data_IF_735143912420
#
_entry.id   IF_735143912420
#
_cell.length_a   1.000
_cell.length_b   1.000
_cell.length_c   1.000
_cell.angle_alpha   90.00
_cell.angle_beta   90.00
_cell.angle_gamma   90.00
#
_symmetry.space_group_name_H-M   'P 1'
#
loop_
_entity.id
_entity.type
_entity.pdbx_description
1 polymer ?
#
# COMPACT_ATOMS: atom_id res chain seq x y z
N UNK A 1 23.94 -11.46 -5.85
CA UNK A 1 22.46 -10.31 -5.09
C UNK A 1 22.11 -9.39 -5.87
N UNK A 2 21.28 -8.66 -6.73
CA UNK A 2 20.88 -7.51 -6.76
C UNK A 2 20.03 -7.09 -6.61
N UNK A 3 20.13 -6.16 -5.10
CA UNK A 3 18.83 -5.21 -4.56
C UNK A 3 17.28 -5.52 -4.58
N UNK A 4 17.02 -6.48 -3.89
CA UNK A 4 15.65 -6.98 -3.46
C UNK A 4 14.66 -5.98 -2.89
N UNK A 5 15.27 -4.78 -2.70
CA UNK A 5 14.19 -3.92 -2.19
C UNK A 5 14.45 -2.28 -2.93
N UNK A 6 13.99 -1.55 -4.20
CA UNK A 6 14.10 -0.72 -4.95
C UNK A 6 13.87 0.57 -3.83
N UNK A 7 13.93 1.85 -4.06
CA UNK A 7 12.99 2.96 -3.28
C UNK A 7 12.20 3.19 -3.79
N UNK A 8 11.36 2.85 -4.94
CA UNK A 8 9.79 2.53 -5.11
C UNK A 8 8.85 1.88 -4.24
N UNK A 9 9.88 0.91 -4.04
CA UNK A 9 9.03 -0.45 -2.76
C UNK A 9 8.83 -0.07 -1.88
N UNK A 10 9.92 1.45 -1.22
CA UNK A 10 9.63 1.97 0.38
C UNK A 10 8.49 2.48 0.48
N UNK A 11 8.99 3.51 -0.72
CA UNK A 11 7.48 4.28 -0.96
C UNK A 11 6.07 3.69 -1.03
N UNK A 12 5.93 2.88 -1.79
CA UNK A 12 4.21 1.90 -2.13
C UNK A 12 4.43 1.48 -0.72
N UNK A 13 4.96 0.72 0.27
CA UNK A 13 4.87 0.25 1.71
C UNK A 13 4.73 1.58 2.45
N UNK A 14 5.42 2.24 2.71
CA UNK A 14 5.24 3.18 3.40
C UNK A 14 3.74 3.74 3.05
N UNK A 15 3.11 3.95 1.81
CA UNK A 15 1.93 4.66 1.37
C UNK A 15 0.91 3.88 1.92
N UNK A 16 1.16 2.56 1.60
CA UNK A 16 0.25 1.22 2.47
C UNK A 16 -0.05 0.93 3.93
N UNK A 17 1.03 1.34 4.85
CA UNK A 17 1.54 1.84 6.38
C UNK A 17 0.58 3.04 6.15
N UNK A 18 0.90 3.97 5.83
CA UNK A 18 0.10 5.08 6.33
C UNK A 18 -1.43 5.03 6.36
N UNK A 19 -1.90 3.89 4.76
CA UNK A 19 -3.31 3.99 4.56
C UNK A 19 -3.86 3.64 5.38
N UNK A 20 -3.56 2.50 6.10
CA UNK A 20 -3.77 1.62 7.20
C UNK A 20 -3.53 1.93 8.65
N UNK A 21 -2.85 2.95 8.85
CA UNK A 21 -2.56 3.82 10.06
C UNK A 21 -3.97 4.90 10.07
N UNK A 22 -3.82 5.77 8.96
CA UNK A 22 -5.36 6.49 8.97
C UNK A 22 -6.85 5.48 9.14
N UNK A 23 -7.08 4.75 8.45
CA UNK A 23 -8.22 3.65 8.52
C UNK A 23 -8.43 3.52 10.03
N UNK A 24 -7.45 2.82 10.67
CA UNK A 24 -7.30 2.44 12.07
C UNK A 24 -7.41 4.00 12.94
N UNK A 25 -6.99 5.18 12.70
CA UNK A 25 -7.12 6.33 13.67
C UNK A 25 -8.65 6.66 13.46
N UNK A 26 -9.22 6.84 11.74
CA UNK A 26 -10.89 7.01 11.78
C UNK A 26 -11.47 5.64 12.35
N UNK A 27 -11.31 4.28 12.08
CA UNK A 27 -11.94 3.26 12.79
C UNK A 27 -12.25 3.96 14.43
N UNK A 28 -11.35 4.32 15.35
CA UNK A 28 -11.87 4.03 16.67
C UNK A 28 -12.34 5.85 16.60
N UNK A 29 -11.97 6.52 16.18
CA UNK A 29 -12.78 8.03 15.73
C UNK A 29 -13.75 8.13 16.23
N UNK A 30 -14.76 6.50 15.80
CA UNK A 30 -16.46 6.61 15.74
C UNK A 30 -17.02 6.76 14.26
N UNK A 31 -15.92 7.01 13.37
CA UNK A 31 -16.05 7.33 11.96
C UNK A 31 -15.44 6.07 10.97
N UNK A 32 -16.10 4.90 11.36
CA UNK A 32 -16.89 3.38 11.27
C UNK A 32 -16.55 3.38 9.44
N UNK A 33 -17.70 3.66 8.85
CA UNK A 33 -17.19 3.83 7.06
C UNK A 33 -16.24 4.79 6.47
N UNK A 34 -15.97 5.70 7.07
CA UNK A 34 -14.57 6.04 6.46
C UNK A 34 -13.13 5.20 6.64
N UNK A 35 -13.18 4.56 7.92
CA UNK A 35 -11.81 3.85 8.33
C UNK A 35 -12.15 2.67 7.66
N UNK A 36 -13.50 1.94 7.36
CA UNK A 36 -13.21 0.76 6.72
C UNK A 36 -13.56 1.23 4.88
N UNK A 37 -13.48 1.77 4.53
CA UNK A 37 -13.25 2.38 2.74
C UNK A 37 -11.88 2.39 2.81
N UNK A 38 -10.91 3.68 3.84
CA UNK A 38 -9.61 3.78 3.08
C UNK A 38 -8.78 2.58 3.63
N UNK A 39 -8.99 1.23 4.86
CA UNK A 39 -9.00 0.07 5.25
C UNK A 39 -9.01 -1.08 3.31
N UNK A 40 -9.67 -0.98 2.31
CA UNK A 40 -10.40 -1.62 1.14
C UNK A 40 -8.95 -0.97 0.35
N UNK A 41 -8.23 0.01 0.72
CA UNK A 41 -7.23 0.76 -0.35
C UNK A 41 -5.92 0.15 0.10
N UNK A 42 -5.83 -0.35 1.31
CA UNK A 42 -4.62 -0.74 1.41
C UNK A 42 -3.93 -2.22 0.67
N UNK A 43 -4.14 -3.23 0.24
CA UNK A 43 -4.57 -4.09 -0.48
C UNK A 43 -4.42 -3.82 -1.87
N UNK A 44 -5.29 -3.07 -2.22
CA UNK A 44 -4.98 -2.26 -3.68
C UNK A 44 -3.79 -1.45 -4.15
N UNK A 45 -3.07 -0.55 -3.16
CA UNK A 45 -1.61 0.16 -3.25
C UNK A 45 -1.03 -0.92 -3.07
N UNK A 46 -0.84 -1.84 -2.43
CA UNK A 46 0.35 -2.82 -2.44
C UNK A 46 0.08 -3.84 -3.73
N UNK A 47 -1.10 -4.13 -4.10
CA UNK A 47 -1.45 -4.91 -5.77
C UNK A 47 -1.09 -3.90 -6.52
N UNK A 48 -1.10 -2.63 -6.57
CA UNK A 48 -0.28 -1.75 -7.26
C UNK A 48 0.84 -1.96 -7.86
N UNK A 49 1.53 -1.58 -6.42
CA UNK A 49 3.03 -1.89 -6.32
C UNK A 49 3.73 -3.49 -7.43
N UNK A 50 2.70 -4.13 -6.75
CA UNK A 50 3.60 -5.54 -7.33
C UNK A 50 3.12 -5.51 -8.84
N UNK A 51 2.21 -5.27 -9.01
CA UNK A 51 1.63 -5.16 -10.59
C UNK A 51 2.89 -4.08 -11.80
N UNK A 52 3.39 -2.95 -10.98
CA UNK A 52 4.31 -1.92 -11.27
C UNK A 52 6.07 -3.20 -11.40
N UNK A 53 6.20 -3.77 -10.12
CA UNK A 53 7.24 -4.77 -10.22
C UNK A 53 7.15 -5.80 -11.28
N UNK A 54 6.01 -6.05 -11.52
CA UNK A 54 5.72 -7.41 -12.52
C UNK A 54 6.33 -6.66 -13.71
N UNK A 55 5.50 -5.85 -14.02
CA UNK A 55 5.55 -5.02 -15.58
C UNK A 55 7.15 -5.30 -15.81
N UNK A 56 8.19 -4.18 -14.58
CA UNK A 56 9.33 -3.76 -14.88
C UNK A 56 10.20 -5.39 -14.75
N UNK A 57 10.08 -6.43 -14.31
CA UNK A 57 10.78 -7.42 -14.33
C UNK A 57 10.51 -8.32 -15.48
N UNK A 58 8.94 -8.44 -16.14
CA UNK A 58 8.87 -9.10 -17.37
C UNK A 58 9.44 -8.65 -18.21
N UNK A 59 9.82 -7.58 -18.53
CA UNK A 59 10.69 -6.30 -19.60
C UNK A 59 12.08 -6.63 -19.43
N UNK A 60 12.65 -7.39 -18.89
CA UNK A 60 13.86 -8.17 -19.12
C UNK A 60 13.65 -9.66 -19.89
#
# INVERSE_FOLDING_TARGET
>A
MKEIIKPSDIFILLASLFSMGISIYYWFSGMKDTGMFIGIWVPSILAFGIYIKLLIYNKK
#
